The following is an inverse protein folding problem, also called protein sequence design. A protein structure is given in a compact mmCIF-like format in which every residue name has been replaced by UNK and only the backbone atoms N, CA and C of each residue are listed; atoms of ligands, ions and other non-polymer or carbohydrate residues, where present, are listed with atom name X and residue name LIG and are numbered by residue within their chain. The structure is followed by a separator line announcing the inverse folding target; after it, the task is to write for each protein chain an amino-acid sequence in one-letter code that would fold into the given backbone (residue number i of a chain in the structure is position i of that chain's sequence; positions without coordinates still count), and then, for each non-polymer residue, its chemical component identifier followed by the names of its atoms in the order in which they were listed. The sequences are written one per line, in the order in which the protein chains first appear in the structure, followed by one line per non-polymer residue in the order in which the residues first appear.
data_IF_104135963684
#
_entry.id   IF_104135963684
#
_cell.length_a   1.000
_cell.length_b   1.000
_cell.length_c   1.000
_cell.angle_alpha   90.00
_cell.angle_beta   90.00
_cell.angle_gamma   90.00
#
_symmetry.space_group_name_H-M   'P 1'
#
loop_
_entity.id
_entity.type
_entity.pdbx_description
1 polymer ?
#
# COMPACT_ATOMS: atom_id res chain seq x y z
N UNK A 1 -5.51 22.47 31.72
CA UNK A 1 -5.86 22.57 30.30
C UNK A 1 -5.13 21.24 30.75
N UNK A 2 -5.40 19.85 30.15
CA UNK A 2 -5.60 18.29 29.61
C UNK A 2 -4.89 18.52 28.11
N UNK A 3 -3.46 17.73 28.09
CA UNK A 3 -2.51 17.85 27.01
C UNK A 3 -3.48 16.55 26.30
N UNK A 4 -3.40 16.99 24.75
CA UNK A 4 -3.93 16.10 23.80
C UNK A 4 -3.15 15.15 24.23
N UNK A 5 -3.43 13.78 24.16
CA UNK A 5 -2.57 12.51 24.02
C UNK A 5 -2.93 12.48 22.06
N UNK A 6 -1.76 12.68 21.82
CA UNK A 6 -1.57 12.34 20.10
C UNK A 6 -1.52 10.55 20.24
N UNK A 7 -3.03 10.58 19.79
CA UNK A 7 -3.30 8.71 19.60
C UNK A 7 -2.79 8.11 18.41
N UNK A 8 -1.20 7.25 19.14
CA UNK A 8 -0.64 6.92 17.91
C UNK A 8 -1.92 6.13 16.88
N UNK A 9 -1.75 6.07 15.75
CA UNK A 9 -2.94 5.09 14.80
C UNK A 9 -2.81 3.72 15.20
N UNK A 10 -4.04 3.38 15.75
CA UNK A 10 -4.44 1.90 15.81
C UNK A 10 -4.18 1.26 14.86
N UNK A 11 -3.28 -0.03 15.52
CA UNK A 11 -3.05 -0.70 14.21
C UNK A 11 -4.40 -1.17 13.07
N UNK A 12 -3.91 -0.94 11.78
CA UNK A 12 -4.82 -1.52 10.60
C UNK A 12 -5.29 -3.13 10.75
N UNK A 13 -6.85 -3.80 10.81
CA UNK A 13 -7.16 -4.51 10.92
C UNK A 13 -7.29 -5.38 10.10
N UNK A 14 -7.63 -4.88 8.65
CA UNK A 14 -8.35 -5.57 7.17
C UNK A 14 -7.75 -6.27 6.72
N UNK A 15 -6.92 -7.32 7.12
CA UNK A 15 -6.30 -8.53 6.78
C UNK A 15 -6.91 -9.57 5.79
N UNK A 16 -6.02 -9.60 4.58
CA UNK A 16 -6.84 -10.69 3.70
C UNK A 16 -6.75 -12.36 4.24
N UNK A 17 -8.38 -12.39 4.43
CA UNK A 17 -8.01 -13.47 5.25
C UNK A 17 -8.35 -14.83 3.72
N UNK A 18 -8.52 -14.79 2.72
CA UNK A 18 -8.73 -15.12 1.77
C UNK A 18 -7.09 -15.92 1.00
N UNK A 19 -7.28 -17.05 0.84
CA UNK A 19 -6.56 -17.87 0.40
C UNK A 19 -6.40 -17.73 -0.92
N UNK A 20 -6.89 -17.36 -1.66
CA UNK A 20 -7.05 -16.89 -3.21
C UNK A 20 -6.22 -15.15 -3.26
N UNK A 21 -6.67 -14.49 -2.24
CA UNK A 21 -5.60 -13.09 -2.13
C UNK A 21 -4.23 -13.10 -1.51
N UNK A 22 -3.94 -14.04 -0.87
CA UNK A 22 -2.71 -14.22 -0.11
C UNK A 22 -2.09 -15.33 -1.15
N UNK A 23 -2.31 -15.84 -2.26
CA UNK A 23 -1.74 -16.74 -3.09
C UNK A 23 -1.40 -15.71 -4.29
N UNK A 24 -2.03 -15.03 -4.48
CA UNK A 24 -2.17 -13.89 -5.70
C UNK A 24 -0.46 -12.84 -5.22
N UNK A 25 -1.05 -12.25 -4.21
CA UNK A 25 -0.03 -11.36 -2.97
C UNK A 25 1.25 -12.21 -3.30
N UNK A 26 1.36 -13.43 -2.69
CA UNK A 26 2.75 -14.50 -2.88
C UNK A 26 3.59 -14.80 -4.30
N UNK A 27 2.55 -14.50 -5.72
CA UNK A 27 3.05 -14.59 -6.67
C UNK A 27 3.39 -13.62 -7.01
N UNK A 28 2.72 -12.65 -7.28
CA UNK A 28 3.95 -11.08 -7.35
C UNK A 28 5.08 -11.22 -6.57
N UNK A 29 4.69 -11.31 -5.33
CA UNK A 29 6.00 -11.53 -4.42
C UNK A 29 7.46 -12.06 -4.81
N UNK A 30 6.98 -12.99 -4.97
CA UNK A 30 8.06 -13.89 -5.81
C UNK A 30 8.40 -14.29 -6.78
N UNK A 31 7.52 -13.53 -8.13
CA UNK A 31 7.97 -12.66 -8.97
C UNK A 31 9.18 -11.20 -9.08
N UNK A 32 8.76 -10.70 -7.99
CA UNK A 32 9.55 -9.38 -7.81
C UNK A 32 11.35 -10.17 -6.88
N UNK A 33 11.02 -11.13 -6.43
CA UNK A 33 12.18 -11.90 -5.97
C UNK A 33 13.18 -12.15 -6.93
N UNK A 34 12.71 -13.23 -7.69
CA UNK A 34 13.33 -13.30 -9.25
C UNK A 34 13.84 -12.00 -9.63
N UNK A 35 13.12 -11.25 -9.87
CA UNK A 35 13.89 -9.86 -10.73
C UNK A 35 14.86 -9.20 -9.72
N UNK A 36 14.36 -9.22 -8.55
CA UNK A 36 16.00 -8.33 -8.03
C UNK A 36 16.87 -8.89 -7.55
N UNK A 37 16.45 -10.68 -8.04
CA UNK A 37 17.95 -11.37 -8.16
C UNK A 37 18.61 -11.28 -9.52
N UNK A 38 17.65 -11.58 -10.47
CA UNK A 38 18.15 -10.85 -11.96
C UNK A 38 18.86 -9.29 -12.38
N UNK A 39 18.13 -8.38 -11.25
CA UNK A 39 19.34 -7.07 -11.42
C UNK A 39 20.01 -7.23 -10.77
N UNK A 40 20.41 -7.87 -9.52
CA UNK A 40 21.48 -7.87 -8.84
C UNK A 40 22.70 -8.52 -9.36
N UNK A 41 22.14 -9.83 -10.34
CA UNK A 41 23.40 -10.41 -11.23
C UNK A 41 23.28 -9.43 -12.25
N UNK A 42 23.01 -8.98 -12.96
CA UNK A 42 23.31 -8.32 -14.37
C UNK A 42 23.99 -6.94 -13.55
N UNK A 43 23.66 -6.73 -12.39
CA UNK A 43 24.57 -5.21 -12.20
C UNK A 43 26.64 -5.92 -11.56
N UNK A 44 26.12 -7.19 -11.14
CA UNK A 44 27.36 -8.06 -11.15
C UNK A 44 28.22 -8.20 -12.23
N UNK A 45 27.66 -8.52 -13.67
CA UNK A 45 27.95 -8.77 -15.03
C UNK A 45 28.35 -7.09 -15.67
N UNK A 46 28.33 -5.99 -14.89
CA UNK A 46 28.17 -4.86 -15.88
C UNK A 46 27.15 -4.58 -16.72
N UNK A 47 26.19 -5.07 -16.53
CA UNK A 47 25.07 -4.39 -17.51
C UNK A 47 23.89 -3.58 -16.47
N UNK A 48 24.41 -2.40 -16.18
CA UNK A 48 23.59 -1.66 -15.26
C UNK A 48 22.00 -1.22 -15.85
N UNK A 49 22.47 -1.15 -17.63
CA UNK A 49 20.62 -0.88 -17.84
C UNK A 49 19.66 -1.75 -17.62
N UNK A 50 20.51 -3.25 -18.01
CA UNK A 50 19.48 -4.42 -17.64
C UNK A 50 19.15 -4.76 -16.31
N UNK A 51 19.64 -4.35 -15.13
CA UNK A 51 19.68 -3.95 -13.57
C UNK A 51 18.65 -3.12 -13.04
N UNK A 52 18.74 -1.85 -13.93
CA UNK A 52 17.67 -0.63 -13.61
C UNK A 52 16.16 -1.31 -14.45
N UNK A 53 16.45 -1.74 -15.63
CA UNK A 53 14.80 -2.71 -16.36
C UNK A 53 14.22 -3.71 -15.58
N UNK A 54 14.88 -4.39 -14.66
CA UNK A 54 14.50 -5.43 -13.59
C UNK A 54 14.10 -4.76 -12.35
N UNK A 55 14.91 -3.79 -12.13
CA UNK A 55 14.18 -2.85 -11.10
C UNK A 55 13.29 -1.70 -11.31
N UNK A 56 13.03 -1.84 -12.42
CA UNK A 56 11.53 -1.06 -12.45
C UNK A 56 10.65 -2.03 -12.72
N UNK A 57 10.51 -3.31 -13.32
CA UNK A 57 9.47 -4.47 -13.38
C UNK A 57 9.37 -4.78 -11.71
N UNK A 58 10.29 -5.03 -10.96
CA UNK A 58 10.12 -5.03 -9.47
C UNK A 58 9.39 -3.63 -8.82
N UNK A 59 9.48 -2.70 -9.46
CA UNK A 59 8.40 -1.91 -8.64
C UNK A 59 6.95 -1.89 -8.90
N UNK A 60 6.98 -2.20 -10.53
CA UNK A 60 5.30 -2.67 -10.94
C UNK A 60 4.87 -3.93 -10.40
N UNK A 61 5.54 -5.24 -9.57
CA UNK A 61 5.06 -6.15 -8.66
C UNK A 61 5.09 -5.94 -7.40
N UNK A 62 4.85 -4.96 -6.94
CA UNK A 62 5.33 -4.59 -5.57
C UNK A 62 3.86 -3.90 -5.44
N UNK A 63 3.46 -2.51 -6.92
CA UNK A 63 2.45 -2.17 -6.88
C UNK A 63 1.25 -3.24 -7.10
N UNK A 64 1.61 -4.26 -7.56
CA UNK A 64 0.63 -4.95 -7.71
C UNK A 64 0.31 -5.93 -6.64
N UNK A 65 1.36 -6.51 -5.83
CA UNK A 65 0.97 -7.11 -4.60
C UNK A 65 0.26 -6.19 -3.41
N UNK A 66 0.72 -4.80 -3.39
CA UNK A 66 -0.06 -4.09 -2.98
C UNK A 66 -1.37 -3.73 -2.72
N UNK A 67 -1.93 -4.40 -4.08
CA UNK A 67 -3.61 -3.64 -4.67
C UNK A 67 -4.11 -5.12 -4.71
N UNK A 68 -3.87 -6.22 -4.35
CA UNK A 68 -4.78 -7.38 -3.64
C UNK A 68 -5.66 -7.35 -2.76
N UNK A 69 -6.77 -7.88 -3.24
CA UNK A 69 -8.17 -7.45 -2.49
C UNK A 69 -8.83 -6.37 -2.63
N UNK A 70 -10.38 -6.59 -2.13
CA UNK A 70 -10.78 -5.16 -2.22
C UNK A 70 -10.96 -3.93 -1.23
N UNK A 71 -10.27 -3.94 0.09
CA UNK A 71 -9.69 -3.09 0.90
C UNK A 71 -8.57 -2.90 0.25
N UNK A 72 -7.04 -3.15 -0.09
CA UNK A 72 -6.44 -2.53 -0.72
C UNK A 72 -6.82 -1.37 -1.51
N UNK A 73 -7.79 -2.34 -2.41
CA UNK A 73 -7.90 -1.36 -3.50
C UNK A 73 -8.63 -0.07 -3.21
N UNK A 74 -9.55 -0.06 -2.47
CA UNK A 74 -10.54 1.30 -1.77
C UNK A 74 -9.42 2.02 -1.11
N UNK A 75 -7.91 1.27 -0.19
CA UNK A 75 -6.86 1.86 0.44
C UNK A 75 -6.43 3.22 -0.13
N UNK A 76 -6.34 2.28 -1.85
CA UNK A 76 -5.42 3.13 -2.64
C UNK A 76 -6.27 3.96 -3.87
N UNK A 77 -7.90 4.26 -3.93
CA UNK A 77 -8.65 4.77 -3.97
C UNK A 77 -8.66 6.15 -3.17
N UNK A 78 -8.99 6.05 -2.08
CA UNK A 78 -8.81 6.88 -0.92
C UNK A 78 -7.37 7.78 -1.12
N UNK A 79 -6.57 6.87 -1.03
CA UNK A 79 -5.15 7.80 -1.26
C UNK A 79 -4.86 8.49 -2.55
N UNK A 80 -6.02 8.15 -3.50
CA UNK A 80 -5.69 9.29 -4.94
C UNK A 80 -6.55 10.56 -4.71
N UNK A 81 -7.61 10.08 -3.90
CA UNK A 81 -8.40 11.08 -3.53
C UNK A 81 -7.70 12.02 -2.88
N UNK A 82 -7.33 11.74 -1.59
CA UNK A 82 -6.09 12.59 -0.77
C UNK A 82 -4.84 13.12 -1.79
N UNK A 83 -4.56 12.63 -2.59
CA UNK A 83 -3.61 12.96 -3.48
C UNK A 83 -3.62 14.07 -4.29
N UNK A 84 -5.22 14.34 -4.51
CA UNK A 84 -5.54 14.96 -5.47
C UNK A 84 -6.10 16.48 -5.64
N UNK A 85 -6.10 16.59 -3.95
CA UNK A 85 -6.91 17.60 -2.95
C UNK A 85 -6.03 19.45 -3.48
N UNK A 86 -5.05 19.20 -3.48
CA UNK A 86 -4.16 20.15 -4.38
C UNK A 86 -4.37 21.16 -5.49
N UNK A 87 -5.16 19.64 -6.57
CA UNK A 87 -5.61 20.22 -7.45
C UNK A 87 -6.69 20.69 -7.39
N UNK A 88 -7.46 19.85 -6.66
CA UNK A 88 -8.73 20.05 -7.02
C UNK A 88 -9.51 20.69 -5.45
N UNK A 89 -10.98 21.20 -5.88
CA UNK A 89 -11.84 21.66 -5.00
C UNK A 89 -12.82 20.79 -4.67
N UNK A 90 -13.08 20.94 -3.58
CA UNK A 90 -13.90 19.73 -2.77
C UNK A 90 -15.29 19.47 -3.95
N UNK A 91 -15.87 19.92 -4.71
CA UNK A 91 -16.73 19.51 -5.34
C UNK A 91 -16.52 18.99 -6.58
N UNK A 92 -15.34 18.80 -6.98
CA UNK A 92 -14.48 17.97 -7.72
C UNK A 92 -13.86 16.59 -6.94
N UNK A 93 -13.74 16.77 -5.67
CA UNK A 93 -13.57 15.37 -4.99
C UNK A 93 -14.73 14.58 -4.36
N UNK A 94 -15.80 15.31 -4.40
CA UNK A 94 -17.58 14.53 -4.26
C UNK A 94 -17.69 13.19 -5.17
N UNK A 95 -17.48 13.94 -6.51
CA UNK A 95 -17.58 12.85 -7.50
C UNK A 95 -16.95 11.75 -7.20
N UNK A 96 -16.01 11.49 -6.51
CA UNK A 96 -15.52 10.16 -5.84
C UNK A 96 -16.13 9.09 -5.10
N UNK A 97 -16.75 10.03 -4.19
CA UNK A 97 -17.53 9.08 -3.49
C UNK A 97 -18.13 8.20 -3.14
N UNK A 98 -19.02 8.59 -4.26
CA UNK A 98 -20.01 7.34 -4.84
C UNK A 98 -19.37 6.19 -4.90
N UNK A 99 -17.93 6.26 -5.92
CA UNK A 99 -17.26 5.01 -5.64
C UNK A 99 -16.66 4.16 -4.59
N UNK A 100 -16.14 5.36 -3.85
CA UNK A 100 -15.16 5.18 -2.39
C UNK A 100 -16.55 3.93 -2.10
N UNK A 101 -17.97 4.45 -1.46
CA UNK A 101 -18.72 3.60 -0.65
C UNK A 101 -19.29 2.25 -1.65
N UNK A 102 -19.19 2.17 -3.00
CA UNK A 102 -19.07 1.51 -3.76
C UNK A 102 -18.10 -0.18 -3.80
N UNK A 103 -16.97 0.69 -3.48
CA UNK A 103 -15.64 -0.44 -3.44
C UNK A 103 -15.72 -0.87 -1.74
N UNK A 104 -16.08 -0.13 -1.27
CA UNK A 104 -16.97 -1.05 0.34
C UNK A 104 -17.52 -2.12 0.60
N UNK A 105 -18.85 -2.44 -0.44
CA UNK A 105 -19.56 -3.52 -0.30
C UNK A 105 -19.28 -4.64 -0.46
N UNK A 106 -18.40 -4.64 -1.12
CA UNK A 106 -17.84 -6.79 -1.06
C UNK A 106 -16.90 -7.01 -0.01
N UNK A 107 -16.92 -6.18 0.93
CA UNK A 107 -15.94 -6.36 2.23
C UNK A 107 -16.96 -7.13 3.03
N UNK A 108 -18.45 -7.33 3.23
CA UNK A 108 -19.92 -6.98 3.59
C UNK A 108 -19.36 -6.43 4.86
N UNK A 109 -20.43 -7.01 5.98
CA UNK A 109 -20.35 -6.61 7.60
C UNK A 109 -19.17 -6.61 8.43
N UNK A 110 -17.95 -6.39 8.17
CA UNK A 110 -16.76 -6.47 8.60
C UNK A 110 -16.32 -5.16 9.08
N UNK A 111 -16.45 -5.37 10.88
CA UNK A 111 -15.95 -4.09 11.52
C UNK A 111 -15.26 -2.96 11.15
N UNK A 112 -14.18 -3.72 10.36
CA UNK A 112 -13.52 -2.33 10.12
C UNK A 112 -13.88 -1.39 8.64
N UNK A 113 -14.37 -2.61 7.76
CA UNK A 113 -14.76 -2.18 6.43
C UNK A 113 -16.38 -1.24 7.29
N UNK A 114 -16.90 -1.04 7.90
CA UNK A 114 -18.04 -0.26 8.36
C UNK A 114 -17.29 0.61 9.05
N UNK A 115 -16.42 0.70 9.86
CA UNK A 115 -15.53 1.84 10.76
C UNK A 115 -15.23 3.03 9.29
N UNK A 116 -14.79 2.17 8.43
CA UNK A 116 -13.68 2.93 7.14
C UNK A 116 -15.13 3.95 6.54
N UNK A 117 -16.19 2.78 5.52
CA UNK A 117 -17.80 3.79 5.56
C UNK A 117 -18.23 5.04 6.17
N UNK A 118 -18.30 4.89 7.89
CA UNK A 118 -18.50 6.09 8.33
C UNK A 118 -17.42 6.98 8.69
N UNK A 119 -16.36 6.76 8.34
CA UNK A 119 -15.73 7.79 8.24
C UNK A 119 -15.32 8.22 7.02
N UNK A 120 -15.53 7.74 6.07
CA UNK A 120 -15.83 8.48 4.41
C UNK A 120 -17.00 8.71 4.39
N UNK A 121 -18.44 8.54 4.85
CA UNK A 121 -19.57 9.24 5.03
C UNK A 121 -19.20 10.63 5.76
N UNK A 122 -18.54 10.90 6.78
CA UNK A 122 -18.35 12.08 7.63
C UNK A 122 -17.39 13.30 7.11
N UNK A 123 -16.30 12.15 5.87
CA UNK A 123 -15.50 13.27 5.10
C UNK A 123 -16.37 13.57 3.86
N UNK A 124 -17.30 12.87 3.57
CA UNK A 124 -18.30 14.04 2.54
C UNK A 124 -19.31 14.35 3.00
N UNK A 125 -19.68 14.62 4.16
CA UNK A 125 -20.83 15.70 4.79
C UNK A 125 -19.59 17.18 5.02
N UNK A 126 -19.02 16.78 5.47
CA UNK A 126 -17.47 17.95 6.17
C UNK A 126 -17.05 18.62 4.03
N UNK A 127 -17.25 18.06 3.15
CA UNK A 127 -16.92 18.50 2.26
C UNK A 127 -17.67 19.17 1.32
N UNK A 128 -19.42 18.75 1.86
CA UNK A 128 -20.50 19.22 1.41
C UNK A 128 -20.70 20.58 2.09
N UNK A 129 -20.11 20.74 3.45
CA UNK A 129 -20.60 21.90 4.26
C UNK A 129 -21.47 22.01 5.22
N UNK A 130 -22.07 20.65 5.29
CA UNK A 130 -22.77 20.17 6.36
C UNK A 130 -21.85 19.91 8.08
N UNK A 131 -20.66 19.49 8.14
CA UNK A 131 -20.24 19.57 9.44
C UNK A 131 -18.57 20.28 9.44
N UNK A 132 -18.24 20.81 10.05
CA UNK A 132 -17.19 21.25 10.32
C UNK A 132 -15.62 20.21 10.80
N UNK A 133 -14.40 20.20 10.13
CA UNK A 133 -13.26 18.96 10.18
C UNK A 133 -12.48 19.18 9.26
N UNK A 134 -11.28 18.36 9.23
CA UNK A 134 -10.67 17.82 8.55
C UNK A 134 -11.17 17.06 7.44
N UNK A 135 -12.06 16.73 6.25
CA UNK A 135 -12.09 15.50 5.88
C UNK A 135 -10.88 14.72 5.14
N UNK A 136 -10.01 15.51 4.48
CA UNK A 136 -8.81 14.39 4.61
C UNK A 136 -7.73 13.79 5.92
N UNK A 137 -7.91 14.21 6.77
CA UNK A 137 -7.84 13.29 8.45
C UNK A 137 -8.67 12.18 8.57
N UNK A 138 -10.09 12.19 8.22
CA UNK A 138 -11.23 10.90 8.22
C UNK A 138 -9.99 9.68 7.20
N UNK A 139 -10.40 10.63 5.79
CA UNK A 139 -10.26 9.77 4.85
C UNK A 139 -8.81 9.20 5.24
N UNK A 140 -7.81 9.36 5.76
CA UNK A 140 -6.35 9.14 6.70
C UNK A 140 -6.93 7.64 7.14
N UNK A 141 -7.51 7.89 8.12
CA UNK A 141 -7.97 6.92 9.20
C UNK A 141 -9.24 5.80 8.51
N UNK A 142 -9.88 6.24 7.90
CA UNK A 142 -10.34 5.21 6.90
C UNK A 142 -9.63 4.01 5.76
N UNK A 143 -8.95 4.72 5.15
CA UNK A 143 -7.95 3.89 4.53
C UNK A 143 -6.62 3.04 5.72
N UNK A 144 -6.52 3.69 6.98
CA UNK A 144 -6.15 2.74 8.23
C UNK A 144 -6.70 1.75 8.57
N UNK A 145 -7.81 1.94 8.58
CA UNK A 145 -8.96 0.67 9.04
C UNK A 145 -8.73 -0.36 8.00
N UNK A 146 -9.12 0.24 6.70
CA UNK A 146 -8.63 -0.77 5.32
C UNK A 146 -7.42 -1.01 5.45
N UNK A 147 -6.50 -0.74 6.45
CA UNK A 147 -5.03 -1.53 5.81
C UNK A 147 -4.54 -3.01 6.44
N UNK A 148 -3.56 -3.30 5.98
CA UNK A 148 -3.02 -4.91 6.62
C UNK A 148 -1.85 -4.53 7.35
N UNK A 149 -1.47 -4.08 8.09
CA UNK A 149 -0.04 -3.92 8.97
C UNK A 149 0.96 -4.94 8.47
N UNK A 150 0.64 -6.17 9.14
CA UNK A 150 1.38 -7.30 8.27
C UNK A 150 2.13 -7.85 7.47
N UNK A 151 0.97 -7.20 6.26
CA UNK A 151 1.76 -7.33 4.69
C UNK A 151 1.83 -5.92 4.47
N UNK A 152 1.25 -4.59 4.46
CA UNK A 152 1.51 -3.32 4.13
C UNK A 152 2.52 -2.98 4.28
N UNK A 153 3.08 -2.95 5.53
CA UNK A 153 4.39 -2.47 6.39
C UNK A 153 5.64 -2.81 5.72
N UNK A 154 5.88 -4.38 5.50
CA UNK A 154 6.78 -4.83 4.47
C UNK A 154 6.59 -4.58 3.30
N UNK A 155 5.82 -4.44 2.49
CA UNK A 155 5.45 -4.16 1.45
C UNK A 155 5.90 -2.59 1.10
N UNK A 156 5.51 -1.76 1.61
CA UNK A 156 6.09 -0.18 1.86
C UNK A 156 7.49 0.01 1.73
N UNK A 157 7.77 -0.57 2.94
CA UNK A 157 9.38 -1.02 3.40
C UNK A 157 10.13 -1.34 1.93
N UNK A 158 9.73 -2.65 1.14
CA UNK A 158 10.48 -3.19 0.16
C UNK A 158 10.39 -2.02 -1.32
N UNK A 159 9.17 -1.25 -1.11
CA UNK A 159 8.97 -0.17 -2.42
C UNK A 159 10.27 1.25 -2.30
N UNK A 160 10.27 1.29 -0.48
CA UNK A 160 11.23 2.70 0.09
C UNK A 160 12.64 1.66 -0.26
N UNK A 161 12.91 0.97 -0.10
CA UNK A 161 13.90 -0.06 -0.75
C UNK A 161 14.82 0.30 -1.89
N UNK A 162 13.72 -0.12 -2.81
CA UNK A 162 13.75 -0.36 -4.19
C UNK A 162 14.07 1.45 -4.56
N UNK A 163 13.10 1.93 -4.27
CA UNK A 163 13.43 3.57 -4.85
C UNK A 163 14.79 4.36 -4.70
N UNK A 164 15.14 3.83 -3.25
CA UNK A 164 16.39 3.87 -2.77
C UNK A 164 17.45 3.39 -3.58
N UNK A 165 17.37 2.47 -3.67
CA UNK A 165 18.28 1.77 -4.81
C UNK A 165 18.62 1.85 -6.35
N UNK A 166 17.05 2.38 -6.50
CA UNK A 166 17.61 3.45 -8.28
C UNK A 166 17.82 4.75 -8.15
N UNK A 167 17.35 5.30 -7.01
CA UNK A 167 17.43 6.93 -6.67
C UNK A 167 19.66 6.70 -6.93
N UNK A 168 20.10 5.73 -6.10
CA UNK A 168 21.41 5.32 -6.28
C UNK A 168 22.41 5.00 -6.59
N UNK A 169 21.22 4.51 -7.95
CA UNK A 169 22.27 3.08 -8.83
C UNK A 169 23.11 3.61 -9.88
N UNK A 170 24.18 2.99 -9.87
CA UNK A 170 24.85 3.94 -10.80
C UNK A 170 26.02 2.28 -10.87
N UNK A 171 26.74 2.11 -12.20
CA UNK A 171 27.89 1.15 -12.50
C UNK A 171 28.99 1.03 -11.25
N UNK A 172 28.85 1.46 -10.37
CA UNK A 172 29.65 0.96 -9.32
C UNK A 172 28.94 0.70 -7.73
N UNK A 173 27.41 0.39 -8.31
CA UNK A 173 26.77 -0.04 -7.23
C UNK A 173 26.80 -1.67 -6.85
N UNK A 174 27.20 -1.81 -5.28
CA UNK A 174 27.50 -2.84 -4.68
C UNK A 174 26.39 -4.10 -4.43
N UNK A 175 26.88 -5.02 -4.54
CA UNK A 175 25.46 -6.10 -4.60
C UNK A 175 24.81 -6.11 -3.02
N UNK A 176 25.63 -5.68 -2.10
CA UNK A 176 24.98 -5.30 -0.33
C UNK A 176 24.30 -4.29 -0.84
N UNK A 177 23.74 -3.39 -1.80
CA UNK A 177 22.91 -2.13 -1.92
C UNK A 177 21.24 -3.01 -2.24
N UNK A 178 21.58 -3.91 -2.76
CA UNK A 178 20.03 -5.06 -2.38
C UNK A 178 19.70 -5.42 -1.12
N UNK A 179 20.62 -5.24 -0.26
CA UNK A 179 19.91 -6.36 1.08
C UNK A 179 18.90 -5.77 1.73
N UNK A 180 18.86 -4.34 1.55
CA UNK A 180 17.43 -3.67 2.13
C UNK A 180 16.04 -4.58 1.19
N UNK A 181 15.92 -4.09 0.44
CA UNK A 181 15.16 -4.62 -0.63
C UNK A 181 14.56 -6.02 -0.40
N UNK A 182 15.71 -6.96 -0.37
CA UNK A 182 15.78 -8.30 -0.27
C UNK A 182 15.32 -8.88 1.13
N UNK A 183 15.66 -8.63 2.38
CA UNK A 183 14.95 -8.74 3.59
C UNK A 183 13.20 -8.22 3.55
N UNK A 184 12.81 -6.62 2.84
CA UNK A 184 11.42 -6.36 2.69
C UNK A 184 10.39 -7.15 2.14
N UNK A 185 11.69 -7.88 1.12
CA UNK A 185 10.18 -8.93 0.09
C UNK A 185 10.66 -10.46 0.66
N UNK A 186 11.57 -10.50 1.46
CA UNK A 186 11.56 -11.97 2.30
C UNK A 186 10.52 -12.06 3.67
N UNK A 187 10.37 -10.25 4.21
CA UNK A 187 9.31 -10.23 5.51
C UNK A 187 8.09 -10.02 4.60
N UNK A 188 7.44 -9.39 3.51
CA UNK A 188 6.33 -9.87 2.82
C UNK A 188 5.81 -11.54 2.84
N UNK A 189 6.83 -11.70 1.94
CA UNK A 189 6.62 -13.14 1.43
C UNK A 189 6.53 -14.48 2.98
N UNK A 190 7.15 -14.02 3.77
CA UNK A 190 6.85 -14.48 4.96
C UNK A 190 5.60 -14.49 5.66
N UNK A 191 4.50 -13.33 5.42
CA UNK A 191 3.80 -13.46 6.25
C UNK A 191 2.43 -13.89 5.63
N UNK A 192 3.38 -13.76 4.10
CA UNK A 192 1.72 -14.74 2.82
C UNK A 192 1.92 -16.10 3.13
N UNK A 193 2.99 -16.67 3.50
CA UNK A 193 3.26 -18.10 3.63
C UNK A 193 2.43 -18.41 4.61
N UNK A 194 3.02 -17.88 5.76
CA UNK A 194 3.10 -18.30 7.12
C UNK A 194 0.82 -18.09 7.67
N UNK A 195 0.15 -17.09 6.70
CA UNK A 195 -1.19 -17.01 6.70
C UNK A 195 -1.89 -18.14 6.37
N UNK A 196 -1.15 -18.81 5.58
CA UNK A 196 -1.79 -20.06 4.79
C UNK A 196 -1.35 -21.23 5.85
N UNK A 197 -0.56 -21.74 6.63
CA UNK A 197 -0.73 -22.40 7.42
C UNK A 197 -1.70 -23.05 8.50
N UNK A 198 -2.55 -23.88 8.42
CA UNK A 198 -4.11 -24.17 9.14
C UNK A 198 -3.34 -24.53 10.71
#
# INVERSE_FOLDING_TARGET
MPVAATASPKPGNYCPDTVATLHAVANDLSAGLDLTMRSRSAQINGNPATAVTDLNSVGSTLSLAASHGTAARTSLLIDAIIQAKPAADYARLLTWFPLLHASLQPLGDDAAARAADDLISRAEDIMQGDQEGDPLQLLNEARHMLACDGLDIPLQEAIQARDKLISSFSEHTKANAYDPLLKALHSALAYTLKSNEP
#
